data_IF_046539455526
#
_entry.id   IF_046539455526
#
_cell.length_a   1.000
_cell.length_b   1.000
_cell.length_c   1.000
_cell.angle_alpha   90.00
_cell.angle_beta   90.00
_cell.angle_gamma   90.00
#
_symmetry.space_group_name_H-M   'P 1'
#
loop_
_entity.id
_entity.type
_entity.pdbx_description
1 polymer ?
#
# COMPACT_ATOMS: atom_id res chain seq x y z
N UNK A 1 30.79 54.13 -9.64
CA UNK A 1 29.22 54.19 -8.77
C UNK A 1 29.88 53.34 -7.59
N UNK A 2 29.52 53.61 -6.14
CA UNK A 2 29.37 52.75 -5.04
C UNK A 2 28.33 51.92 -4.81
N UNK A 3 28.11 50.55 -5.22
CA UNK A 3 26.75 50.21 -4.69
C UNK A 3 26.81 50.39 -3.35
N UNK A 4 25.68 50.78 -2.96
CA UNK A 4 25.09 50.97 -1.64
C UNK A 4 25.09 49.20 -0.56
N UNK A 5 25.01 49.38 0.38
CA UNK A 5 24.62 48.61 1.23
C UNK A 5 23.34 48.00 1.11
N UNK A 6 22.18 48.41 0.77
CA UNK A 6 21.19 48.41 0.82
C UNK A 6 20.55 48.07 -0.50
N UNK A 7 21.31 48.57 -1.81
CA UNK A 7 21.61 47.82 -3.35
C UNK A 7 21.91 46.19 -3.52
N UNK A 8 22.86 46.42 -2.65
CA UNK A 8 23.15 44.63 -2.46
C UNK A 8 22.40 43.59 -1.57
N UNK A 9 21.82 44.18 -0.45
CA UNK A 9 20.81 43.68 0.08
C UNK A 9 19.78 43.26 -0.93
N UNK A 10 19.28 43.99 -1.29
CA UNK A 10 18.02 44.29 -2.61
C UNK A 10 18.29 42.89 -3.65
N UNK A 11 19.27 42.52 -4.35
CA UNK A 11 20.14 41.94 -4.74
C UNK A 11 20.00 40.61 -4.36
N UNK A 12 20.94 40.56 -3.38
CA UNK A 12 20.74 39.25 -3.01
C UNK A 12 19.69 38.93 -2.50
N UNK A 13 18.42 39.39 -2.24
CA UNK A 13 16.89 38.87 -1.70
C UNK A 13 16.50 38.76 -3.26
N UNK A 14 17.00 38.92 -4.20
CA UNK A 14 16.15 38.61 -5.58
C UNK A 14 16.94 37.66 -6.04
N UNK A 15 18.33 37.40 -5.61
CA UNK A 15 18.85 36.10 -6.40
C UNK A 15 18.53 35.28 -5.61
N UNK A 16 17.95 35.35 -4.11
CA UNK A 16 17.96 34.10 -3.10
C UNK A 16 16.29 33.67 -3.80
N UNK A 17 15.63 34.39 -4.23
CA UNK A 17 14.52 34.01 -4.80
C UNK A 17 14.38 33.51 -6.11
N UNK A 18 15.47 33.75 -6.83
CA UNK A 18 15.76 32.96 -8.28
C UNK A 18 16.17 31.58 -7.74
N UNK A 19 17.33 31.23 -6.83
CA UNK A 19 17.69 30.48 -6.71
C UNK A 19 16.65 29.45 -6.07
N UNK A 20 15.65 29.42 -5.08
CA UNK A 20 14.34 29.01 -4.63
C UNK A 20 13.87 28.11 -5.52
N UNK A 21 13.28 29.56 -6.96
CA UNK A 21 12.42 28.68 -7.98
C UNK A 21 13.10 28.17 -8.43
N UNK A 22 13.80 27.98 -8.82
CA UNK A 22 15.35 27.52 -9.73
C UNK A 22 15.11 25.91 -9.30
N UNK A 23 15.20 25.58 -8.07
CA UNK A 23 15.15 24.61 -6.94
C UNK A 23 13.92 23.95 -7.06
N UNK A 24 12.89 24.76 -6.92
CA UNK A 24 11.45 23.81 -6.70
C UNK A 24 11.37 23.54 -8.02
N UNK A 25 12.04 24.31 -9.47
CA UNK A 25 11.47 23.63 -11.07
C UNK A 25 12.44 22.53 -11.00
N UNK A 26 13.72 22.57 -10.89
CA UNK A 26 14.70 20.98 -11.29
C UNK A 26 14.15 19.98 -10.11
N UNK A 27 13.42 20.35 -8.93
CA UNK A 27 13.24 19.01 -7.83
C UNK A 27 12.20 18.65 -8.41
N UNK A 28 11.09 19.63 -9.50
CA UNK A 28 9.88 18.98 -9.47
C UNK A 28 10.21 17.69 -10.84
N UNK A 29 11.11 18.44 -11.83
CA UNK A 29 11.49 17.57 -13.00
C UNK A 29 12.15 16.29 -12.42
N UNK A 30 13.17 16.82 -11.53
CA UNK A 30 14.09 15.41 -11.06
C UNK A 30 13.43 14.15 -10.29
N UNK A 31 11.94 14.56 -9.58
CA UNK A 31 11.06 13.59 -8.87
C UNK A 31 9.98 13.15 -10.11
N UNK A 32 9.58 14.05 -11.04
CA UNK A 32 8.85 13.52 -12.24
C UNK A 32 9.71 11.73 -12.50
N UNK A 33 11.27 12.55 -13.15
CA UNK A 33 11.67 11.02 -13.92
C UNK A 33 12.41 9.88 -12.76
N UNK A 34 12.30 10.70 -11.55
CA UNK A 34 12.88 9.07 -10.68
C UNK A 34 11.15 8.29 -10.43
N UNK A 35 10.01 9.10 -10.49
CA UNK A 35 8.79 8.45 -10.23
C UNK A 35 8.69 7.36 -11.18
N UNK A 36 9.26 8.12 -12.61
CA UNK A 36 8.75 7.11 -14.29
C UNK A 36 10.00 5.89 -13.98
N UNK A 37 11.22 5.93 -13.34
CA UNK A 37 12.12 5.07 -13.10
C UNK A 37 11.45 3.64 -12.57
N UNK A 38 10.43 4.34 -10.85
CA UNK A 38 10.14 3.70 -9.87
C UNK A 38 9.21 2.91 -10.58
N UNK A 39 8.40 3.52 -11.25
CA UNK A 39 7.26 2.92 -11.91
C UNK A 39 7.81 1.27 -13.40
N UNK A 40 8.36 2.33 -14.14
CA UNK A 40 9.18 1.26 -15.15
C UNK A 40 9.90 -0.10 -14.86
N UNK A 41 10.70 0.20 -13.43
CA UNK A 41 12.02 -0.89 -13.12
C UNK A 41 10.87 -1.91 -12.06
N UNK A 42 9.57 -1.16 -11.63
CA UNK A 42 8.98 -1.54 -10.39
C UNK A 42 9.89 -1.39 -8.69
N UNK A 43 10.16 0.07 -8.62
CA UNK A 43 11.75 -0.38 -7.60
C UNK A 43 10.62 0.11 -6.70
N UNK A 44 10.79 -0.46 -4.87
CA UNK A 44 10.04 -0.20 -3.99
C UNK A 44 10.82 1.04 -3.20
N UNK A 45 10.44 1.32 -2.01
CA UNK A 45 11.20 2.19 -1.38
C UNK A 45 12.00 1.77 -0.51
N UNK A 46 11.79 0.22 -0.11
CA UNK A 46 12.90 -0.66 -0.03
C UNK A 46 14.36 -0.65 -0.34
N UNK A 47 13.99 -0.80 -1.97
CA UNK A 47 15.43 -1.22 -2.91
C UNK A 47 16.02 -0.03 -3.39
N UNK A 48 15.09 1.48 -2.67
CA UNK A 48 15.76 2.71 -2.72
C UNK A 48 16.57 2.80 -1.59
N UNK A 49 16.63 1.57 -0.37
CA UNK A 49 17.64 2.15 0.91
C UNK A 49 16.95 3.02 1.71
N UNK A 50 15.27 3.32 1.59
CA UNK A 50 14.33 4.18 1.99
C UNK A 50 13.97 3.07 2.89
N UNK A 51 14.19 3.48 4.37
CA UNK A 51 13.87 3.24 5.72
C UNK A 51 12.23 3.73 5.75
N UNK A 52 11.25 2.74 5.32
CA UNK A 52 10.03 3.42 5.18
C UNK A 52 9.60 3.69 6.85
N UNK A 53 9.24 4.36 7.58
CA UNK A 53 8.58 4.80 8.50
C UNK A 53 6.99 4.37 8.90
N UNK A 54 6.63 3.54 8.03
CA UNK A 54 5.62 2.72 7.82
C UNK A 54 5.74 1.21 7.44
N UNK A 55 6.16 0.84 8.46
CA UNK A 55 6.52 -0.48 8.84
C UNK A 55 5.01 -1.17 9.11
N UNK A 56 3.58 -0.72 9.17
CA UNK A 56 2.46 -0.96 9.10
C UNK A 56 1.42 -0.67 7.64
N UNK A 57 2.12 -0.20 6.41
CA UNK A 57 1.31 -0.52 5.67
C UNK A 57 1.79 -1.10 4.36
N UNK A 58 1.71 -2.00 4.41
CA UNK A 58 2.04 -2.85 3.07
C UNK A 58 1.02 -2.07 2.05
N UNK A 59 1.91 -1.47 1.15
CA UNK A 59 1.63 -1.29 -0.12
C UNK A 59 0.90 -2.47 -0.78
N UNK A 60 -0.68 -1.58 -0.88
CA UNK A 60 -1.86 -2.32 -1.55
C UNK A 60 -1.46 -3.13 -3.01
N UNK A 61 -0.60 -2.10 -4.22
CA UNK A 61 -0.38 -2.04 -5.24
C UNK A 61 0.32 -3.42 -5.67
N UNK A 62 1.66 -4.24 -4.22
CA UNK A 62 1.44 -5.68 -4.88
C UNK A 62 1.18 -6.45 -4.12
N UNK A 63 0.08 -6.25 -3.30
CA UNK A 63 -0.47 -7.57 -2.55
C UNK A 63 -1.96 -7.13 -2.94
N UNK A 64 -2.16 -6.97 -4.60
CA UNK A 64 -3.50 -7.41 -5.26
C UNK A 64 -3.00 -8.27 -6.33
N UNK A 65 -1.46 -8.29 -6.35
CA UNK A 65 -1.44 -9.32 -7.92
C UNK A 65 -1.33 -10.85 -6.63
N UNK A 66 -0.45 -10.82 -5.49
CA UNK A 66 -0.36 -12.10 -4.21
C UNK A 66 -1.42 -12.19 -3.31
N UNK A 67 -2.91 -11.43 -3.70
CA UNK A 67 -3.82 -11.97 -3.11
C UNK A 67 -5.23 -12.30 -3.76
N UNK A 68 -4.29 -13.15 -5.49
CA UNK A 68 -5.11 -13.62 -5.97
C UNK A 68 -4.91 -14.81 -5.81
N UNK A 69 -3.69 -14.95 -4.99
CA UNK A 69 -3.14 -16.84 -4.58
C UNK A 69 -3.58 -17.22 -3.92
N UNK A 70 -4.43 -16.40 -2.75
CA UNK A 70 -5.59 -17.48 -1.69
C UNK A 70 -5.71 -18.53 -2.21
N UNK A 71 -5.54 -19.55 -2.61
CA UNK A 71 -6.66 -20.63 -2.92
C UNK A 71 -7.81 -20.82 -1.71
N UNK A 72 -8.56 -20.36 -2.23
CA UNK A 72 -10.05 -20.54 -1.92
C UNK A 72 -10.56 -21.54 -0.95
N UNK A 73 -9.76 -22.39 -0.34
CA UNK A 73 -10.26 -23.85 -0.18
C UNK A 73 -12.00 -23.77 -0.03
N UNK A 74 -11.88 -24.85 -1.25
CA UNK A 74 -12.98 -24.95 -1.16
C UNK A 74 -14.24 -25.20 -0.35
N UNK A 75 -15.47 -24.69 0.03
CA UNK A 75 -16.31 -24.89 1.18
C UNK A 75 -16.21 -26.32 1.20
N UNK A 76 -16.22 -26.92 2.43
CA UNK A 76 -16.39 -28.24 2.55
C UNK A 76 -17.86 -29.06 3.32
N UNK A 77 -18.50 -28.15 3.33
CA UNK A 77 -19.99 -27.89 3.95
C UNK A 77 -20.99 -26.70 4.55
N UNK A 78 -22.43 -27.13 3.91
CA UNK A 78 -22.87 -26.05 3.91
C UNK A 78 -24.41 -26.41 4.99
N UNK A 79 -24.09 -25.26 5.95
CA UNK A 79 -25.25 -25.28 7.22
C UNK A 79 -26.69 -25.36 6.97
N UNK A 80 -27.70 -25.14 7.71
CA UNK A 80 -28.93 -25.18 7.07
C UNK A 80 -29.76 -23.71 6.80
N UNK A 81 -28.66 -22.69 6.86
CA UNK A 81 -28.78 -20.92 6.98
C UNK A 81 -28.13 -21.04 5.53
N UNK A 82 -27.48 -21.17 4.97
CA UNK A 82 -26.95 -21.20 3.53
C UNK A 82 -25.57 -20.93 4.27
N UNK A 83 -24.96 -20.95 5.57
CA UNK A 83 -23.72 -20.88 5.49
C UNK A 83 -22.51 -21.85 5.31
N UNK A 84 -21.24 -21.40 4.55
CA UNK A 84 -20.44 -22.15 4.17
C UNK A 84 -19.56 -22.44 5.03
N UNK A 85 -18.69 -23.56 5.32
CA UNK A 85 -17.38 -23.77 5.87
C UNK A 85 -16.47 -24.88 5.35
N UNK A 86 -15.42 -24.68 5.03
CA UNK A 86 -13.95 -25.10 4.56
C UNK A 86 -13.71 -26.49 5.75
N UNK A 87 -13.99 -26.47 6.73
CA UNK A 87 -13.37 -27.33 7.68
C UNK A 87 -11.88 -26.44 8.48
N UNK A 88 -11.63 -25.70 7.89
CA UNK A 88 -10.51 -24.87 9.11
C UNK A 88 -10.53 -23.92 9.09
N UNK A 89 -10.08 -23.40 10.12
CA UNK A 89 -10.63 -22.16 11.29
C UNK A 89 -11.45 -22.45 11.84
N UNK A 90 -11.89 -20.85 12.07
CA UNK A 90 -13.12 -20.67 13.26
C UNK A 90 -14.44 -21.42 12.71
N UNK A 91 -15.02 -22.65 12.77
CA UNK A 91 -15.87 -22.98 13.24
C UNK A 91 -16.71 -22.11 13.21
N UNK A 92 -18.08 -22.53 12.41
CA UNK A 92 -19.48 -21.19 12.37
C UNK A 92 -20.65 -21.93 13.75
N UNK A 93 -21.11 -21.22 14.35
CA UNK A 93 -22.16 -21.25 15.33
C UNK A 93 -23.09 -22.62 15.32
N UNK A 94 -23.55 -22.95 13.82
CA UNK A 94 -24.19 -23.90 13.82
C UNK A 94 -23.61 -25.15 13.45
N UNK A 95 -22.58 -25.33 13.50
CA UNK A 95 -21.55 -26.56 13.68
C UNK A 95 -21.48 -27.12 15.00
N UNK A 96 -22.23 -26.34 15.61
CA UNK A 96 -22.15 -27.30 17.68
C UNK A 96 -23.43 -26.93 17.62
N UNK A 97 -24.30 -26.26 17.17
CA UNK A 97 -25.64 -26.41 17.76
C UNK A 97 -26.57 -27.22 16.49
N UNK A 98 -26.03 -28.69 15.89
CA UNK A 98 -26.65 -29.54 15.36
C UNK A 98 -27.26 -30.36 16.18
N UNK A 99 -28.79 -30.53 15.93
CA UNK A 99 -29.92 -31.44 16.22
C UNK A 99 -29.52 -32.73 16.70
N UNK A 100 -30.47 -32.62 17.64
CA UNK A 100 -29.75 -34.66 18.27
C UNK A 100 -29.92 -35.64 16.83
N UNK A 101 -28.95 -36.24 16.67
CA UNK A 101 -29.05 -37.18 15.58
C UNK A 101 -28.63 -36.62 14.23
N UNK A 102 -28.08 -35.71 13.92
CA UNK A 102 -27.45 -35.01 12.96
C UNK A 102 -25.80 -34.72 13.20
N UNK A 103 -25.13 -34.91 12.42
CA UNK A 103 -23.85 -35.08 12.11
C UNK A 103 -22.95 -34.05 11.12
N UNK A 104 -22.09 -33.55 11.36
CA UNK A 104 -21.67 -32.64 10.30
C UNK A 104 -21.34 -33.31 9.03
N UNK A 105 -21.44 -34.40 8.98
CA UNK A 105 -21.21 -35.05 7.51
C UNK A 105 -22.55 -35.14 7.22
N UNK A 106 -23.31 -34.70 7.67
CA UNK A 106 -24.51 -35.09 6.91
C UNK A 106 -24.73 -33.16 6.49
N UNK A 107 -24.09 -32.56 6.24
CA UNK A 107 -24.10 -31.06 6.19
C UNK A 107 -22.97 -30.88 4.71
N UNK A 108 -22.14 -31.64 4.60
CA UNK A 108 -21.07 -32.27 3.60
C UNK A 108 -21.53 -31.54 2.09
N UNK A 109 -20.75 -31.04 1.54
CA UNK A 109 -20.93 -30.75 0.24
C UNK A 109 -20.16 -31.06 -0.40
#
# INVERSE_FOLDING_TARGET
MITSYRDLKAQIEELTAKAEAARISEVASVVADIKEKIEEYGLTASDLGFKSATQGRKSIAHSIAEASDKKTVEPKYKGPNGDIWSGRGRAPTWTKELPAGKTLDDYKI
#
